data_IF_727207611590
#
_entry.id   IF_727207611590
#
_cell.length_a   1.000
_cell.length_b   1.000
_cell.length_c   1.000
_cell.angle_alpha   90.00
_cell.angle_beta   90.00
_cell.angle_gamma   90.00
#
_symmetry.space_group_name_H-M   'P 1'
#
loop_
_entity.id
_entity.type
_entity.pdbx_description
1 polymer ?
#
# COMPACT_ATOMS: atom_id res chain seq x y z
N UNK A 1 16.41 -10.49 -17.16
CA UNK A 1 15.05 -9.81 -17.34
C UNK A 1 14.58 -8.63 -18.35
N UNK A 2 13.56 -8.46 -18.92
CA UNK A 2 13.41 -7.61 -19.76
C UNK A 2 11.79 -6.84 -19.44
N UNK A 3 12.11 -5.05 -18.72
CA UNK A 3 11.01 -4.17 -18.85
C UNK A 3 10.13 -3.50 -19.77
N UNK A 4 9.38 -4.27 -20.52
CA UNK A 4 9.10 -3.84 -22.20
C UNK A 4 8.40 -2.25 -21.80
N UNK A 5 7.76 -1.86 -20.69
CA UNK A 5 7.18 -0.41 -20.81
C UNK A 5 7.38 -0.24 -19.68
N UNK A 6 7.28 0.99 -19.21
CA UNK A 6 7.46 2.31 -17.57
C UNK A 6 6.27 2.66 -17.85
N UNK A 7 6.20 3.15 -16.45
CA UNK A 7 4.95 3.79 -16.37
C UNK A 7 3.44 3.18 -16.24
N UNK A 8 2.84 2.33 -15.99
CA UNK A 8 1.63 1.35 -16.23
C UNK A 8 1.32 1.12 -17.38
N UNK A 9 2.01 1.20 -18.35
CA UNK A 9 1.92 0.51 -19.66
C UNK A 9 2.19 -1.00 -19.69
N UNK A 10 1.33 -1.41 -19.92
CA UNK A 10 1.55 -2.62 -20.11
C UNK A 10 1.04 -3.76 -21.63
N UNK A 11 2.26 -4.58 -21.61
CA UNK A 11 1.95 -5.28 -23.08
C UNK A 11 2.61 -5.99 -22.84
N UNK A 12 1.90 -7.39 -22.79
CA UNK A 12 2.00 -9.51 -22.57
C UNK A 12 2.93 -10.21 -22.74
N UNK A 13 4.22 -9.61 -22.70
CA UNK A 13 5.75 -10.05 -23.60
C UNK A 13 6.62 -9.34 -22.35
N UNK A 14 7.81 -10.14 -22.50
CA UNK A 14 8.84 -9.64 -21.26
C UNK A 14 8.68 -10.58 -19.84
N UNK A 15 9.36 -9.62 -18.43
CA UNK A 15 9.53 -10.64 -17.37
C UNK A 15 8.42 -9.63 -16.48
N UNK A 16 8.92 -8.33 -16.74
CA UNK A 16 8.67 -7.16 -15.67
C UNK A 16 7.32 -6.50 -15.81
N UNK A 17 6.16 -6.37 -14.70
CA UNK A 17 5.59 -5.32 -15.32
C UNK A 17 5.83 -4.06 -14.19
N UNK A 18 5.99 -2.68 -14.39
CA UNK A 18 6.12 -1.76 -14.20
C UNK A 18 5.05 -0.61 -14.21
N UNK A 19 5.07 -0.31 -12.75
CA UNK A 19 3.89 0.59 -12.51
C UNK A 19 4.61 1.95 -11.94
N UNK A 20 3.96 3.37 -12.16
CA UNK A 20 4.32 4.68 -11.49
C UNK A 20 3.21 4.60 -11.10
N UNK A 21 3.29 5.07 -9.65
CA UNK A 21 2.15 5.71 -8.90
C UNK A 21 2.78 6.60 -7.66
N UNK A 22 2.38 7.96 -7.50
CA UNK A 22 2.57 9.17 -6.99
C UNK A 22 1.25 9.89 -6.03
N UNK A 23 1.80 10.31 -4.64
CA UNK A 23 3.23 10.44 -4.48
C UNK A 23 3.54 9.36 -3.58
N UNK A 24 2.44 8.17 -3.29
CA UNK A 24 3.28 6.88 -2.70
C UNK A 24 3.26 5.66 -3.46
N UNK A 25 3.46 4.81 -3.35
CA UNK A 25 3.66 3.38 -3.61
C UNK A 25 2.08 3.04 -3.53
N UNK A 26 1.65 2.26 -4.93
CA UNK A 26 0.87 1.18 -4.89
C UNK A 26 0.86 0.52 -6.23
N UNK A 27 0.09 -0.91 -6.09
CA UNK A 27 0.20 -1.65 -7.45
C UNK A 27 -0.76 -2.74 -7.38
N UNK A 28 -1.63 -2.84 -8.32
CA UNK A 28 -2.80 -4.26 -8.37
C UNK A 28 -2.15 -5.23 -8.51
N UNK A 29 -1.38 -6.18 -7.02
CA UNK A 29 -0.32 -7.36 -7.14
C UNK A 29 -1.59 -8.58 -7.19
N UNK A 30 -2.94 -8.48 -7.03
CA UNK A 30 -3.73 -9.18 -7.29
C UNK A 30 -4.79 -9.32 -8.99
N UNK A 31 -4.33 -8.40 -9.90
CA UNK A 31 -4.76 -8.54 -11.14
C UNK A 31 -4.12 -9.81 -12.02
N UNK A 32 -4.77 -10.33 -11.89
CA UNK A 32 -4.43 -11.62 -13.00
C UNK A 32 -4.28 -11.62 -14.17
N UNK A 33 -3.83 -10.53 -14.91
CA UNK A 33 -3.17 -9.91 -15.62
C UNK A 33 -1.47 -10.19 -15.69
N UNK A 34 -1.13 -9.66 -14.22
CA UNK A 34 -0.02 -9.52 -13.77
C UNK A 34 0.46 -10.89 -12.96
N UNK A 35 -0.61 -11.74 -13.04
CA UNK A 35 0.29 -13.46 -11.99
C UNK A 35 1.59 -13.76 -12.32
N UNK A 36 2.05 -13.66 -13.47
CA UNK A 36 2.85 -14.68 -14.32
C UNK A 36 3.92 -13.68 -14.29
N UNK A 37 4.08 -12.61 -14.22
CA UNK A 37 5.10 -11.37 -13.72
C UNK A 37 5.63 -11.09 -12.87
N UNK A 38 7.00 -10.55 -12.80
CA UNK A 38 7.86 -9.78 -11.43
C UNK A 38 6.78 -8.41 -11.36
N UNK A 39 5.97 -7.98 -10.53
CA UNK A 39 5.97 -6.62 -10.04
C UNK A 39 7.03 -5.88 -9.96
N UNK A 40 6.77 -4.93 -9.96
CA UNK A 40 7.56 -3.23 -9.83
C UNK A 40 6.92 -2.21 -9.67
N UNK A 41 7.20 -1.31 -8.81
CA UNK A 41 6.92 0.33 -8.69
C UNK A 41 8.06 1.02 -9.18
N UNK A 42 8.20 0.85 -10.41
CA UNK A 42 9.33 1.82 -11.18
C UNK A 42 9.39 3.16 -10.47
N UNK A 43 8.51 4.22 -10.08
CA UNK A 43 8.51 5.27 -9.52
C UNK A 43 7.90 5.45 -8.56
N UNK A 44 8.28 5.97 -7.41
CA UNK A 44 7.24 6.28 -6.05
C UNK A 44 7.86 7.37 -5.41
N UNK A 45 6.92 8.35 -4.66
CA UNK A 45 7.31 9.03 -3.42
C UNK A 45 7.29 10.75 -4.12
N UNK A 46 8.52 10.70 -4.67
CA UNK A 46 9.12 12.31 -5.30
C UNK A 46 8.19 13.68 -4.33
N UNK A 47 8.37 13.16 -2.82
CA UNK A 47 8.12 14.24 -2.05
C UNK A 47 9.05 15.09 -2.08
N UNK A 48 8.44 16.40 -2.51
CA UNK A 48 9.42 17.65 -2.83
C UNK A 48 9.87 18.93 -1.29
N UNK A 49 10.81 18.89 -0.88
CA UNK A 49 11.45 20.02 0.11
C UNK A 49 12.13 20.59 -0.43
N UNK A 50 12.01 22.23 -0.26
CA UNK A 50 13.25 23.50 -0.40
C UNK A 50 13.84 23.59 1.03
N UNK A 51 14.90 23.23 1.10
CA UNK A 51 15.66 23.68 2.10
C UNK A 51 16.61 24.84 2.39
N UNK A 52 17.25 25.32 1.33
CA UNK A 52 17.90 26.72 1.19
C UNK A 52 17.61 27.27 -0.53
N UNK A 53 17.53 28.01 -0.45
CA UNK A 53 17.26 28.42 -2.12
C UNK A 53 18.93 28.73 -2.41
N UNK A 54 19.84 29.06 -1.86
CA UNK A 54 21.13 28.53 -2.26
C UNK A 54 21.42 27.36 -3.01
N UNK A 55 20.79 26.10 -2.29
CA UNK A 55 20.67 24.96 -3.01
C UNK A 55 19.82 24.48 -3.62
N UNK A 56 18.93 25.54 -4.89
CA UNK A 56 17.94 24.98 -5.69
C UNK A 56 18.53 25.33 -6.80
N UNK A 57 18.08 24.51 -7.91
CA UNK A 57 18.81 25.12 -9.08
C UNK A 57 18.40 26.59 -9.44
N UNK A 58 16.90 26.41 -9.92
CA UNK A 58 16.49 27.42 -10.16
C UNK A 58 15.65 28.73 -8.85
N UNK A 59 16.59 29.34 -8.41
CA UNK A 59 15.45 29.75 -7.08
C UNK A 59 14.33 30.51 -7.52
N UNK A 60 14.38 31.39 -8.71
CA UNK A 60 13.29 32.08 -9.61
C UNK A 60 12.08 30.75 -10.08
N UNK A 61 12.35 29.79 -10.36
CA UNK A 61 11.28 28.49 -10.81
C UNK A 61 10.36 28.21 -9.84
N UNK A 62 8.99 28.21 -10.59
CA UNK A 62 8.03 26.99 -9.52
C UNK A 62 8.53 25.72 -9.04
N UNK A 63 9.86 25.61 -7.95
CA UNK A 63 10.03 24.68 -7.24
C UNK A 63 8.56 23.30 -7.19
N UNK A 64 8.98 22.50 -7.17
CA UNK A 64 7.40 21.10 -7.03
C UNK A 64 7.90 20.15 -6.73
N UNK A 65 6.86 19.22 -6.31
CA UNK A 65 7.17 17.91 -6.53
C UNK A 65 5.65 17.10 -5.72
N UNK A 66 5.58 15.91 -5.71
CA UNK A 66 4.59 15.43 -5.63
C UNK A 66 3.42 15.32 -4.39
N UNK A 67 2.35 15.52 -4.82
CA UNK A 67 1.35 15.69 -3.66
C UNK A 67 1.98 17.06 -3.04
N UNK A 68 2.24 18.04 -3.31
CA UNK A 68 2.80 19.47 -3.30
C UNK A 68 4.06 19.23 -2.24
N UNK A 69 4.35 20.71 -1.75
CA UNK A 69 5.44 20.82 -0.85
C UNK A 69 5.29 20.93 0.48
N UNK A 70 5.90 20.02 1.41
CA UNK A 70 5.58 19.90 2.77
C UNK A 70 6.38 20.91 3.71
N UNK A 71 5.10 21.42 4.44
CA UNK A 71 5.98 22.61 5.13
C UNK A 71 7.21 22.44 6.12
N UNK A 72 7.10 21.43 6.61
CA UNK A 72 8.47 21.04 7.52
C UNK A 72 8.98 19.96 7.04
N UNK A 73 10.62 19.61 7.70
CA UNK A 73 10.94 18.45 8.02
C UNK A 73 10.71 17.07 8.65
N UNK A 74 9.94 17.61 9.42
CA UNK A 74 8.89 16.74 9.93
C UNK A 74 7.55 16.11 8.56
N UNK A 75 7.10 16.73 9.10
CA UNK A 75 5.77 16.30 7.26
C UNK A 75 6.60 15.68 6.50
N UNK A 76 7.56 16.45 5.65
CA UNK A 76 8.77 15.26 4.91
C UNK A 76 9.19 13.87 5.05
N UNK A 77 9.52 14.08 6.29
CA UNK A 77 9.79 11.92 6.58
C UNK A 77 8.90 11.65 7.11
N UNK A 78 7.68 12.05 7.90
CA UNK A 78 5.95 11.74 8.04
C UNK A 78 5.74 11.07 6.37
N UNK A 79 5.27 11.83 5.52
CA UNK A 79 5.45 11.15 3.74
C UNK A 79 6.31 10.04 3.63
N UNK A 80 7.18 10.09 3.89
CA UNK A 80 8.49 9.10 3.42
C UNK A 80 8.16 7.90 4.08
N UNK A 81 8.26 7.68 5.67
CA UNK A 81 8.01 6.63 6.49
C UNK A 81 6.25 6.11 5.98
N UNK A 82 5.61 7.01 5.02
CA UNK A 82 4.19 6.49 4.70
C UNK A 82 4.20 5.56 3.49
N UNK A 83 5.25 6.75 2.63
CA UNK A 83 5.74 5.77 1.35
C UNK A 83 6.64 3.93 1.71
N UNK A 84 7.39 4.08 2.77
CA UNK A 84 7.77 2.82 3.02
C UNK A 84 7.29 1.85 3.73
N UNK A 85 6.13 2.18 4.42
CA UNK A 85 4.97 1.81 5.25
C UNK A 85 4.49 0.72 4.15
N UNK A 86 3.72 1.19 3.12
CA UNK A 86 3.06 1.07 2.04
C UNK A 86 4.02 0.03 0.85
N UNK A 87 5.47 0.29 0.77
CA UNK A 87 6.16 -0.53 0.55
C UNK A 87 6.02 -1.85 1.13
N UNK A 88 6.32 -2.16 2.30
CA UNK A 88 6.41 -3.19 2.96
C UNK A 88 4.96 -3.64 2.79
N UNK A 89 3.84 -3.22 2.76
CA UNK A 89 2.41 -3.64 2.84
C UNK A 89 2.52 -4.57 1.15
N UNK A 90 3.02 -3.64 0.08
CA UNK A 90 3.12 -4.26 -1.43
C UNK A 90 3.87 -5.86 -1.38
N UNK A 91 5.16 -5.06 -0.70
CA UNK A 91 6.41 -6.49 -0.52
C UNK A 91 5.70 -7.30 -0.11
N UNK A 92 4.88 -7.78 1.14
CA UNK A 92 4.45 -8.64 1.52
C UNK A 92 3.34 -9.34 1.38
N UNK A 93 2.40 -8.59 -0.08
CA UNK A 93 1.74 -9.38 -1.18
C UNK A 93 2.07 -9.52 -2.66
N UNK A 94 3.32 -9.60 -2.82
CA UNK A 94 4.38 -10.34 -3.67
C UNK A 94 5.00 -9.20 -4.78
N UNK A 95 4.98 -8.08 -4.34
CA UNK A 95 5.75 -6.71 -5.10
C UNK A 95 7.18 -7.31 -4.84
N UNK A 96 7.99 -7.21 -6.06
CA UNK A 96 9.30 -7.71 -5.65
C UNK A 96 10.02 -5.97 -5.92
N UNK A 97 10.21 -5.08 -5.70
CA UNK A 97 10.68 -3.64 -5.68
C UNK A 97 9.62 -2.59 -5.55
N UNK A 98 10.38 -1.21 -5.29
CA UNK A 98 10.04 0.10 -5.89
C UNK A 98 11.57 0.69 -5.95
N UNK A 99 11.04 1.84 -7.23
CA UNK A 99 12.05 2.62 -7.26
C UNK A 99 11.63 4.51 -6.56
N UNK A 100 12.22 4.87 -5.32
CA UNK A 100 12.18 6.02 -4.61
C UNK A 100 12.32 6.95 -6.18
N UNK A 101 11.74 7.99 -6.46
CA UNK A 101 12.13 9.37 -7.45
C UNK A 101 12.14 10.53 -6.90
N UNK A 102 13.46 10.86 -6.60
CA UNK A 102 14.57 10.40 -7.06
C UNK A 102 15.27 10.91 -5.74
N UNK A 103 16.89 10.55 -6.11
CA UNK A 103 18.06 9.95 -5.51
C UNK A 103 18.56 12.07 -5.15
N UNK A 104 18.51 12.46 -6.28
CA UNK A 104 19.12 14.21 -6.13
C UNK A 104 17.65 15.00 -6.77
N UNK A 105 17.67 16.18 -6.58
CA UNK A 105 16.94 17.46 -6.93
C UNK A 105 17.13 17.35 -8.73
N UNK A 106 16.13 17.85 -9.42
CA UNK A 106 16.36 18.01 -11.08
C UNK A 106 15.78 18.76 -11.22
N UNK A 107 16.29 20.14 -11.85
CA UNK A 107 15.55 21.56 -12.14
C UNK A 107 14.94 22.17 -11.29
N UNK A 108 13.55 22.02 -11.72
CA UNK A 108 12.66 22.29 -10.94
C UNK A 108 11.97 21.22 -9.97
N UNK A 109 12.49 20.24 -10.25
CA UNK A 109 11.60 18.85 -9.17
C UNK A 109 13.02 19.07 -7.75
N UNK A 110 12.06 19.40 -7.12
CA UNK A 110 12.66 19.91 -5.37
C UNK A 110 12.70 18.22 -4.75
N UNK A 111 12.30 17.31 -5.27
CA UNK A 111 11.59 15.88 -4.45
C UNK A 111 13.03 14.48 -4.44
N UNK A 112 14.35 14.70 -4.39
CA UNK A 112 15.81 13.97 -4.24
C UNK A 112 15.18 14.16 -2.66
N UNK A 113 16.18 12.87 -2.29
CA UNK A 113 16.70 12.52 -1.50
C UNK A 113 17.55 13.84 -0.94
N UNK A 114 18.22 14.39 -1.57
CA UNK A 114 19.31 15.19 -1.44
C UNK A 114 19.22 16.30 -2.80
N UNK A 115 19.90 17.79 -2.26
CA UNK A 115 20.05 18.63 -3.29
C UNK A 115 20.84 18.14 -4.70
N UNK A 116 20.34 19.04 -5.81
CA UNK A 116 21.32 19.06 -6.66
C UNK A 116 22.65 18.78 -7.03
N UNK A 117 22.75 20.08 -5.98
CA UNK A 117 24.55 20.08 -5.95
C UNK A 117 25.26 19.00 -5.12
N UNK A 118 24.17 18.15 -4.58
CA UNK A 118 24.58 17.11 -3.50
C UNK A 118 25.13 17.25 -2.06
N UNK A 119 25.17 19.18 -1.80
CA UNK A 119 25.60 19.28 -0.80
C UNK A 119 24.92 18.82 0.69
N UNK A 120 23.46 18.69 0.19
CA UNK A 120 22.27 18.81 1.52
C UNK A 120 21.52 17.56 1.81
N UNK A 121 22.05 16.46 2.80
CA UNK A 121 20.71 15.72 2.68
C UNK A 121 19.56 16.33 3.50
N UNK A 122 18.52 16.21 2.66
CA UNK A 122 17.59 16.39 3.48
C UNK A 122 16.53 15.70 4.36
N UNK A 123 16.99 14.07 4.57
CA UNK A 123 16.17 13.14 5.34
C UNK A 123 17.47 12.93 6.86
N UNK A 124 17.58 12.56 7.46
CA UNK A 124 18.46 12.22 8.44
C UNK A 124 18.74 10.57 7.73
N UNK A 125 20.35 10.40 7.60
CA UNK A 125 20.69 9.09 7.22
C UNK A 125 20.49 7.91 7.53
N UNK A 126 20.51 7.77 9.38
CA UNK A 126 20.27 6.90 9.93
C UNK A 126 18.85 6.74 10.14
N UNK A 127 17.75 7.35 9.92
CA UNK A 127 16.19 7.09 9.64
C UNK A 127 15.84 6.58 8.61
N UNK A 128 16.41 7.06 7.32
CA UNK A 128 16.45 6.37 5.85
C UNK A 128 16.93 4.83 5.98
N UNK A 129 18.32 4.55 6.67
CA UNK A 129 18.82 3.23 7.01
C UNK A 129 17.83 2.30 7.92
N UNK A 130 17.16 3.04 8.94
CA UNK A 130 16.06 2.13 10.03
C UNK A 130 14.95 1.43 8.96
N UNK A 131 14.44 2.71 8.34
CA UNK A 131 13.05 2.50 7.71
C UNK A 131 13.06 1.52 6.14
N UNK A 132 14.48 1.55 5.74
CA UNK A 132 14.92 0.21 4.86
C UNK A 132 15.25 -0.80 5.68
N UNK A 133 15.87 -1.24 6.45
CA UNK A 133 16.38 -2.63 7.21
C UNK A 133 14.67 -3.33 7.36
N UNK A 134 13.64 -2.59 8.15
CA UNK A 134 12.26 -2.92 8.22
C UNK A 134 11.71 -3.72 7.00
N UNK A 135 11.91 -2.45 5.49
CA UNK A 135 11.52 -2.61 4.13
C UNK A 135 12.17 -4.03 3.91
N UNK A 136 13.74 -4.12 4.24
CA UNK A 136 14.18 -5.43 3.68
C UNK A 136 14.05 -6.74 4.52
N UNK A 137 14.00 -6.38 5.64
CA UNK A 137 13.10 -7.74 6.55
C UNK A 137 11.63 -8.08 6.23
N UNK A 138 11.11 -7.38 5.88
CA UNK A 138 9.96 -7.51 5.80
C UNK A 138 10.01 -9.05 4.73
N UNK A 139 8.91 -10.19 5.06
CA UNK A 139 8.69 -11.28 4.87
C UNK A 139 7.43 -11.05 3.65
N UNK A 140 7.39 -12.05 2.69
CA UNK A 140 6.45 -12.22 2.04
C UNK A 140 5.19 -13.21 3.39
N UNK A 141 3.84 -12.03 3.12
CA UNK A 141 2.61 -12.93 3.39
C UNK A 141 2.38 -14.20 2.59
N UNK A 142 2.43 -15.75 3.20
CA UNK A 142 1.83 -16.61 2.54
C UNK A 142 0.69 -16.11 2.18
N UNK A 143 -0.01 -16.98 1.41
CA UNK A 143 -1.37 -16.74 0.79
C UNK A 143 -2.31 -16.74 2.00
N UNK A 144 -3.14 -15.61 2.26
CA UNK A 144 -4.01 -15.45 3.29
C UNK A 144 -5.10 -16.20 3.70
N UNK A 145 -4.70 -17.17 4.58
CA UNK A 145 -5.43 -18.38 5.29
C UNK A 145 -7.12 -18.03 5.17
N UNK A 146 -7.34 -16.95 4.41
CA UNK A 146 -8.52 -16.05 4.40
C UNK A 146 -9.03 -15.78 3.23
N UNK A 147 -9.98 -15.78 2.16
CA UNK A 147 -10.08 -15.01 1.21
C UNK A 147 -10.80 -13.57 1.26
N UNK A 148 -9.72 -12.40 1.07
CA UNK A 148 -10.14 -11.08 1.31
C UNK A 148 -12.14 -11.00 0.69
N UNK A 149 -12.49 -10.77 1.53
CA UNK A 149 -14.08 -10.19 1.85
C UNK A 149 -14.38 -9.38 0.44
N UNK A 150 -13.60 -8.47 0.47
CA UNK A 150 -13.48 -7.38 -0.89
C UNK A 150 -14.25 -7.96 -1.72
N UNK A 151 -13.03 -8.98 -2.13
CA UNK A 151 -12.46 -9.42 -4.19
C UNK A 151 -13.44 -10.98 -4.24
N UNK A 152 -14.13 -11.79 -3.04
CA UNK A 152 -14.63 -12.93 -2.87
C UNK A 152 -15.75 -13.17 -2.18
N UNK A 153 -16.65 -14.05 -2.40
CA UNK A 153 -17.88 -14.28 -1.63
C UNK A 153 -17.21 -15.50 -0.25
N UNK A 154 -16.52 -14.87 0.85
CA UNK A 154 -16.26 -15.63 2.11
C UNK A 154 -17.62 -16.17 2.20
N UNK A 155 -18.23 -17.40 2.45
CA UNK A 155 -18.97 -17.86 3.24
C UNK A 155 -19.23 -17.77 5.02
N UNK A 156 -20.02 -17.27 5.31
CA UNK A 156 -19.69 -16.89 7.21
C UNK A 156 -21.22 -17.31 7.34
N UNK A 157 -21.24 -18.09 8.80
CA UNK A 157 -22.49 -18.00 9.80
C UNK A 157 -22.65 -16.75 10.60
N UNK A 158 -23.72 -16.27 11.24
CA UNK A 158 -23.80 -15.54 11.72
C UNK A 158 -24.84 -15.18 12.64
N UNK A 159 -25.08 -14.71 13.78
CA UNK A 159 -25.79 -14.63 14.38
C UNK A 159 -26.02 -13.01 15.07
N UNK A 160 -26.92 -12.60 15.58
CA UNK A 160 -27.46 -11.09 16.33
C UNK A 160 -27.92 -11.70 17.73
N UNK A 161 -27.79 -12.84 18.44
CA UNK A 161 -28.16 -13.12 19.27
C UNK A 161 -26.83 -13.47 20.37
N UNK A 162 -26.68 -13.35 21.16
CA UNK A 162 -25.10 -13.30 21.91
C UNK A 162 -25.11 -14.85 22.19
N UNK A 163 -24.32 -15.43 21.81
CA UNK A 163 -23.80 -17.05 21.90
C UNK A 163 -23.63 -17.11 23.20
N UNK A 164 -23.95 -18.34 23.76
CA UNK A 164 -23.71 -18.25 25.21
C UNK A 164 -22.53 -19.83 25.11
N UNK A 165 -21.60 -20.15 25.62
CA UNK A 165 -20.33 -20.96 25.80
C UNK A 165 -19.13 -20.42 24.90
N UNK A 166 -18.52 -21.39 24.27
CA UNK A 166 -17.05 -21.16 23.42
C UNK A 166 -17.06 -21.22 22.66
N UNK A 167 -18.32 -20.32 21.69
CA UNK A 167 -18.43 -20.01 20.29
C UNK A 167 -17.45 -19.54 19.07
N UNK A 168 -15.98 -19.20 20.09
CA UNK A 168 -15.04 -19.04 19.03
C UNK A 168 -14.22 -20.43 19.20
N UNK A 169 -14.15 -21.23 19.58
CA UNK A 169 -13.84 -22.81 19.65
C UNK A 169 -14.00 -23.55 18.08
N UNK A 170 -12.72 -24.03 17.65
CA UNK A 170 -13.62 -25.55 16.91
C UNK A 170 -14.06 -26.84 17.15
N UNK A 171 -15.19 -26.70 16.49
CA UNK A 171 -16.32 -27.74 17.10
C UNK A 171 -17.47 -26.96 17.56
N UNK A 172 -17.69 -26.04 17.76
CA UNK A 172 -19.01 -25.20 18.28
C UNK A 172 -20.33 -25.34 16.80
N UNK A 173 -21.36 -26.24 17.63
CA UNK A 173 -22.23 -26.06 16.79
C UNK A 173 -23.14 -24.93 17.07
N UNK A 174 -23.01 -24.50 15.50
CA UNK A 174 -23.33 -22.88 14.71
C UNK A 174 -24.45 -23.19 13.78
N UNK A 175 -24.81 -24.36 13.52
CA UNK A 175 -26.01 -24.99 12.86
C UNK A 175 -27.16 -23.92 12.42
N UNK A 176 -27.51 -23.44 13.67
CA UNK A 176 -28.99 -22.44 14.01
C UNK A 176 -28.71 -21.21 13.28
N UNK A 177 -27.25 -20.51 12.99
CA UNK A 177 -27.02 -19.32 12.81
C UNK A 177 -27.33 -19.35 11.42
N UNK A 178 -27.59 -17.98 10.84
CA UNK A 178 -27.74 -17.59 9.43
C UNK A 178 -26.91 -17.63 8.90
N UNK A 179 -26.74 -17.45 7.61
CA UNK A 179 -25.89 -17.94 6.33
C UNK A 179 -25.57 -16.71 5.84
N UNK A 180 -24.24 -16.28 5.59
CA UNK A 180 -24.46 -15.11 4.73
C UNK A 180 -22.90 -14.88 3.88
N UNK A 181 -22.77 -14.19 3.25
CA UNK A 181 -20.98 -13.92 2.85
C UNK A 181 -20.64 -12.56 3.66
N UNK A 182 -19.40 -12.53 4.18
CA UNK A 182 -18.84 -11.88 4.58
C UNK A 182 -18.43 -9.97 3.50
N UNK A 183 -18.71 -9.36 4.31
CA UNK A 183 -18.67 -8.01 4.14
C UNK A 183 -20.55 -7.35 4.69
N UNK A 184 -20.71 -7.70 5.89
CA UNK A 184 -22.02 -7.39 6.53
C UNK A 184 -21.79 -5.71 7.02
N UNK A 185 -22.66 -5.44 7.00
CA UNK A 185 -23.40 -3.88 6.99
C UNK A 185 -24.66 -3.23 6.72
N UNK A 186 -24.84 -1.66 6.85
CA UNK A 186 -26.26 -1.67 6.59
C UNK A 186 -25.92 -1.22 4.97
N UNK A 187 -27.26 -0.89 3.95
CA UNK A 187 -27.76 -0.51 2.85
C UNK A 187 -26.98 0.80 2.86
N UNK A 188 -25.83 1.18 1.56
CA UNK A 188 -25.28 2.80 1.83
C UNK A 188 -24.42 3.49 2.10
N UNK A 189 -23.76 2.04 3.01
CA UNK A 189 -22.71 2.20 4.42
C UNK A 189 -21.50 3.08 3.01
N UNK A 190 -20.95 4.14 2.85
CA UNK A 190 -19.71 4.63 2.09
C UNK A 190 -18.38 3.31 2.13
N UNK A 191 -18.10 3.10 1.11
CA UNK A 191 -17.12 2.71 0.08
C UNK A 191 -16.76 1.56 0.55
N UNK A 192 -18.38 0.74 0.74
CA UNK A 192 -18.19 -0.52 1.42
C UNK A 192 -18.42 -1.64 0.33
N UNK A 193 -18.29 -2.85 0.02
CA UNK A 193 -19.45 -3.47 -0.80
C UNK A 193 -20.10 -4.63 0.21
N UNK A 194 -21.15 -3.83 0.53
CA UNK A 194 -22.26 -4.97 1.73
C UNK A 194 -22.96 -6.20 1.08
N UNK A 195 -22.43 -7.29 1.05
CA UNK A 195 -23.30 -8.31 0.46
C UNK A 195 -23.90 -9.04 1.64
N UNK A 196 -23.85 -9.13 2.63
CA UNK A 196 -25.21 -9.65 3.97
C UNK A 196 -25.64 -8.22 4.52
N UNK A 197 -27.11 -7.80 4.72
CA UNK A 197 -27.43 -6.55 5.43
C UNK A 197 -27.23 -7.25 6.82
N UNK A 198 -27.23 -6.72 7.61
CA UNK A 198 -26.48 -6.70 8.71
C UNK A 198 -27.03 -4.95 9.66
N UNK A 199 -28.11 -4.94 10.44
CA UNK A 199 -28.46 -3.44 10.88
C UNK A 199 -28.91 -4.11 12.49
N UNK A 200 -28.53 -4.55 13.25
CA UNK A 200 -28.46 -4.70 14.48
C UNK A 200 -27.05 -4.33 15.43
N UNK A 201 -27.09 -3.76 16.66
CA UNK A 201 -25.91 -3.05 17.37
C UNK A 201 -24.54 -4.18 17.49
N UNK A 202 -25.02 -5.37 17.22
CA UNK A 202 -23.91 -6.44 17.34
C UNK A 202 -23.54 -7.61 16.77
N UNK A 203 -22.99 -8.35 16.45
CA UNK A 203 -23.27 -9.60 15.38
C UNK A 203 -22.00 -10.38 15.46
N UNK A 204 -22.30 -11.55 15.44
CA UNK A 204 -21.11 -12.80 15.92
C UNK A 204 -20.99 -13.33 14.63
N UNK A 205 -19.87 -13.48 14.34
CA UNK A 205 -19.57 -14.09 13.02
C UNK A 205 -18.63 -15.27 12.92
N UNK A 206 -18.70 -16.42 12.14
CA UNK A 206 -17.69 -17.76 12.30
C UNK A 206 -18.02 -17.78 11.00
N UNK A 207 -16.64 -18.28 10.70
CA UNK A 207 -16.25 -18.77 9.13
C UNK A 207 -14.85 -19.72 9.18
N UNK A 208 -15.47 -21.21 8.76
CA UNK A 208 -13.46 -22.30 8.78
C UNK A 208 -12.81 -21.85 7.44
N UNK A 209 -11.70 -21.97 7.96
CA UNK A 209 -10.87 -22.29 6.63
C UNK A 209 -10.01 -23.42 6.92
N UNK A 210 -9.01 -23.98 5.41
CA UNK A 210 -8.24 -24.95 5.59
C UNK A 210 -6.90 -24.83 5.78
#
# INVERSE_FOLDING_TARGET
>A
LVNVASGGNFWPVGDVVDHHNYPHPDFPVHDSRFKDYIKVVGEFGGHGFVVDKKHVWNPGAKNWGYGGLPKTKEELLGRYRESIRRMIQLKQQGLAGGIYTQTTDVEAEVNGLMTYDREVQKFPAEELRRLHEKLYAAKLLGKPALPVAAQNKVPVRYTTTEPVGDWMKPGFDDHKWKQGAAGLGAPGTPNANIKTIWNTPRVWIRTSFD
#
